data_IF_459670349474
#
_entry.id   IF_459670349474
#
_cell.length_a   1.000
_cell.length_b   1.000
_cell.length_c   1.000
_cell.angle_alpha   90.00
_cell.angle_beta   90.00
_cell.angle_gamma   90.00
#
_symmetry.space_group_name_H-M   'P 1'
#
loop_
_entity.id
_entity.type
_entity.pdbx_description
1 polymer ?
#
# COMPACT_ATOMS: atom_id res chain seq x y z
N UNK A 1 6.42 -15.89 5.71
CA UNK A 1 5.37 -15.99 5.07
C UNK A 1 3.95 -15.37 4.87
N UNK A 2 3.45 -14.22 4.23
CA UNK A 2 1.98 -13.87 4.79
C UNK A 2 0.95 -14.65 3.77
N UNK A 3 -0.29 -14.34 4.03
CA UNK A 3 -1.41 -14.85 3.37
C UNK A 3 -2.39 -13.86 3.77
N UNK A 4 -3.37 -13.44 2.78
CA UNK A 4 -4.55 -12.60 2.88
C UNK A 4 -6.15 -12.90 2.46
N UNK A 5 -7.08 -12.77 2.78
CA UNK A 5 -8.13 -13.02 2.57
C UNK A 5 -9.17 -12.42 1.87
N UNK A 6 -9.96 -12.06 1.19
CA UNK A 6 -10.77 -10.90 0.70
C UNK A 6 -11.98 -11.68 0.21
N UNK A 7 -13.11 -11.86 0.84
CA UNK A 7 -14.43 -12.78 -0.09
C UNK A 7 -13.05 -14.00 -0.28
N UNK A 8 -13.99 -14.17 -2.06
CA UNK A 8 -13.50 -15.94 -2.28
C UNK A 8 -12.03 -15.23 -2.54
N UNK A 9 -11.19 -14.06 -2.33
CA UNK A 9 -9.96 -13.99 -2.70
C UNK A 9 -9.14 -14.47 -1.35
N UNK A 10 -7.68 -15.51 -1.88
CA UNK A 10 -6.96 -15.97 -1.10
C UNK A 10 -5.51 -15.44 -1.78
N UNK A 11 -4.58 -14.31 -0.91
CA UNK A 11 -3.60 -13.73 -1.34
C UNK A 11 -2.53 -15.13 -0.57
N UNK A 12 -0.73 -15.35 -0.93
CA UNK A 12 -0.04 -16.31 -0.29
C UNK A 12 1.07 -15.32 -0.70
N UNK A 13 2.20 -14.93 -0.02
CA UNK A 13 3.24 -14.84 -0.59
C UNK A 13 4.14 -13.81 0.84
N UNK A 14 4.92 -13.01 0.00
CA UNK A 14 5.96 -12.08 0.80
C UNK A 14 5.30 -10.45 0.39
N UNK A 15 4.53 -9.80 1.50
CA UNK A 15 3.82 -8.61 0.20
C UNK A 15 3.56 -7.43 2.12
N UNK A 16 3.28 -6.70 1.35
CA UNK A 16 2.26 -5.70 1.88
C UNK A 16 0.83 -5.48 1.68
N UNK A 17 -0.14 -5.08 2.31
CA UNK A 17 -1.28 -5.55 2.06
C UNK A 17 -2.45 -4.29 2.66
N UNK A 18 -2.98 -3.92 1.42
CA UNK A 18 -4.20 -2.87 2.56
C UNK A 18 -5.46 -2.76 1.02
N UNK A 19 -6.34 -3.00 1.78
CA UNK A 19 -7.84 -2.70 1.11
C UNK A 19 -8.35 -0.92 1.41
N UNK A 20 -9.49 -1.09 0.49
CA UNK A 20 -9.98 0.37 0.69
C UNK A 20 -10.95 0.19 -0.16
N UNK A 21 -12.30 0.98 0.41
CA UNK A 21 -13.20 1.59 -0.58
C UNK A 21 -13.16 2.79 -1.45
N UNK A 22 -11.48 3.64 -1.55
CA UNK A 22 -11.57 4.66 -1.95
C UNK A 22 -10.18 4.72 -3.20
N UNK A 23 -10.24 4.88 -4.05
CA UNK A 23 -9.70 4.70 -5.13
C UNK A 23 -8.39 5.61 -4.33
N UNK A 24 -6.80 5.80 -5.23
CA UNK A 24 -5.87 6.57 -4.75
C UNK A 24 -5.96 7.49 -5.39
N UNK A 25 -6.27 7.47 -6.32
CA UNK A 25 -6.82 9.22 -6.85
C UNK A 25 -7.87 10.11 -6.06
N UNK A 26 -8.87 9.38 -5.50
CA UNK A 26 -9.93 9.81 -4.61
C UNK A 26 -9.15 10.07 -3.06
N UNK A 27 -8.08 9.48 -2.81
CA UNK A 27 -7.41 9.63 -1.15
C UNK A 27 -6.30 10.91 -1.25
N UNK A 28 -5.64 10.48 -3.21
CA UNK A 28 -4.56 12.59 -3.04
C UNK A 28 -5.78 13.38 -3.68
N UNK A 29 -6.65 13.29 -3.92
CA UNK A 29 -7.64 14.31 -3.89
C UNK A 29 -8.42 15.08 -2.70
N UNK A 30 -8.62 14.38 -2.02
CA UNK A 30 -9.53 14.66 -1.09
C UNK A 30 -8.32 15.28 0.24
N UNK A 31 -9.04 16.62 0.62
CA UNK A 31 -8.43 17.81 1.49
C UNK A 31 -8.86 17.43 2.99
N UNK A 32 -10.22 16.76 3.15
CA UNK A 32 -10.85 16.78 3.63
C UNK A 32 -11.36 15.28 4.07
N UNK A 33 -11.72 14.12 5.01
CA UNK A 33 -12.18 13.05 5.16
C UNK A 33 -13.75 13.08 4.72
N UNK A 34 -14.77 14.10 4.92
CA UNK A 34 -16.00 14.07 4.25
C UNK A 34 -16.20 14.40 2.51
N UNK A 35 -14.89 14.81 2.07
CA UNK A 35 -14.75 14.30 0.78
C UNK A 35 -14.13 13.11 0.19
N UNK A 36 -13.84 12.14 0.38
CA UNK A 36 -13.92 11.06 0.30
C UNK A 36 -15.12 10.68 -0.51
N UNK A 37 -15.03 10.07 -1.55
CA UNK A 37 -15.92 9.35 -2.38
C UNK A 37 -16.05 7.32 -2.51
N UNK A 38 -16.95 7.15 -1.26
CA UNK A 38 -16.30 5.38 -1.35
C UNK A 38 -17.02 4.70 -2.88
N UNK A 39 -16.03 3.87 -3.41
CA UNK A 39 -16.68 3.05 -4.49
C UNK A 39 -17.59 1.78 -4.27
N UNK A 40 -18.43 1.47 -5.44
CA UNK A 40 -18.57 0.11 -5.23
C UNK A 40 -17.79 -1.72 -5.17
N UNK A 41 -16.59 -0.84 -5.41
CA UNK A 41 -15.96 -1.30 -5.40
C UNK A 41 -14.63 -1.51 -4.41
N UNK A 42 -13.75 -2.49 -4.12
CA UNK A 42 -12.74 -2.55 -3.56
C UNK A 42 -11.37 -2.58 -3.85
N UNK A 43 -10.46 -1.67 -3.99
CA UNK A 43 -9.21 -1.36 -4.33
C UNK A 43 -8.22 -2.17 -3.30
N UNK A 44 -7.77 -3.16 -3.77
CA UNK A 44 -6.76 -3.76 -3.13
C UNK A 44 -5.33 -3.53 -3.61
N UNK A 45 -4.09 -3.31 -2.94
CA UNK A 45 -3.31 -3.57 -3.03
C UNK A 45 -2.14 -4.59 -2.19
N UNK A 46 -1.67 -4.75 -3.51
CA UNK A 46 -0.45 -6.10 -3.01
C UNK A 46 1.09 -5.08 -3.43
N UNK A 47 1.85 -4.83 -2.18
CA UNK A 47 3.15 -4.18 -2.76
C UNK A 47 4.19 -5.38 -2.67
N UNK A 48 5.06 -5.83 -3.19
CA UNK A 48 6.37 -6.38 -2.58
C UNK A 48 7.42 -6.03 -1.85
N UNK A 49 7.70 -4.44 -2.26
CA UNK A 49 8.27 -3.74 -1.22
C UNK A 49 7.51 -2.20 -1.46
N UNK A 50 7.62 -1.88 0.53
CA UNK A 50 6.65 -0.39 0.38
C UNK A 50 8.22 0.43 0.98
N UNK A 51 7.79 1.74 0.85
CA UNK A 51 8.87 2.63 0.98
C UNK A 51 8.71 2.83 2.88
N UNK A 52 9.68 3.51 3.79
CA UNK A 52 9.09 3.90 4.73
C UNK A 52 8.78 5.40 4.54
N UNK A 53 7.52 6.05 5.69
CA UNK A 53 6.78 6.68 5.70
C UNK A 53 7.73 7.76 6.30
N UNK A 54 8.55 7.54 7.03
CA UNK A 54 9.52 9.21 7.95
C UNK A 54 8.87 9.21 9.36
N UNK A 55 9.14 10.08 9.32
CA UNK A 55 8.30 10.90 10.51
C UNK A 55 9.32 11.55 12.09
N UNK A 56 10.09 11.97 11.62
CA UNK A 56 11.02 12.24 12.72
C UNK A 56 11.09 13.52 12.44
N UNK A 57 10.71 14.10 11.70
CA UNK A 57 9.82 15.77 11.00
C UNK A 57 9.05 15.93 10.16
N UNK A 58 7.97 16.52 9.82
CA UNK A 58 7.31 16.72 8.65
C UNK A 58 7.76 17.74 7.78
N UNK A 59 8.71 18.15 7.70
CA UNK A 59 9.06 19.47 6.73
C UNK A 59 10.61 19.22 5.83
N UNK A 60 10.85 18.04 6.60
CA UNK A 60 12.35 17.15 5.61
C UNK A 60 11.88 16.16 5.27
N UNK A 61 13.23 15.51 4.21
CA UNK A 61 13.40 14.62 3.80
C UNK A 61 13.48 12.91 5.53
N UNK A 62 13.14 12.65 5.93
CA UNK A 62 12.71 12.31 6.93
C UNK A 62 12.86 10.43 7.45
N UNK A 63 12.78 9.80 5.75
CA UNK A 63 12.97 8.51 6.08
C UNK A 63 14.25 8.01 6.51
N UNK A 64 14.42 6.99 7.33
CA UNK A 64 15.65 6.49 7.43
C UNK A 64 16.26 5.57 6.57
N UNK A 65 17.64 5.54 6.18
CA UNK A 65 18.43 5.01 4.92
C UNK A 65 17.91 3.64 4.10
N UNK A 66 17.65 2.45 5.43
CA UNK A 66 17.45 1.33 5.56
C UNK A 66 16.12 0.87 4.93
N UNK A 67 15.21 1.84 5.14
CA UNK A 67 13.50 2.20 4.83
C UNK A 67 13.32 2.52 3.19
N UNK A 68 14.69 3.10 2.67
CA UNK A 68 14.79 3.59 1.49
C UNK A 68 14.67 2.19 0.29
N UNK A 69 13.86 2.89 -0.88
CA UNK A 69 13.79 1.34 -1.52
C UNK A 69 14.62 2.05 -2.86
N UNK A 70 16.24 1.47 -2.11
CA UNK A 70 17.40 2.05 -2.92
C UNK A 70 17.89 1.18 -4.34
N UNK A 71 17.45 -0.15 -4.23
CA UNK A 71 17.78 -1.13 -5.07
C UNK A 71 17.68 -1.19 -6.77
N UNK A 72 18.05 -0.98 -7.78
CA UNK A 72 18.05 -1.30 -9.15
C UNK A 72 16.85 -2.04 -9.60
N UNK A 73 16.78 -3.50 -8.76
CA UNK A 73 15.96 -4.30 -9.61
C UNK A 73 15.41 -4.92 -7.59
N UNK A 74 13.87 -5.35 -7.95
CA UNK A 74 13.03 -6.06 -7.27
C UNK A 74 12.45 -6.86 -7.43
N UNK A 75 12.32 -8.00 -6.92
CA UNK A 75 11.86 -9.27 -7.37
C UNK A 75 10.75 -10.00 -5.74
N UNK A 76 9.21 -9.55 -6.49
CA UNK A 76 8.48 -10.38 -5.44
C UNK A 76 7.69 -11.01 -6.05
N UNK A 77 6.61 -12.23 -6.01
CA UNK A 77 6.18 -13.19 -5.82
C UNK A 77 4.50 -13.10 -5.43
N UNK A 78 3.55 -13.24 -5.48
CA UNK A 78 2.27 -13.74 -4.58
C UNK A 78 1.65 -14.65 -5.78
N UNK A 79 0.87 -15.76 -4.91
CA UNK A 79 0.06 -16.39 -5.34
C UNK A 79 -1.51 -16.09 -5.09
N UNK A 80 -2.22 -16.25 -6.44
CA UNK A 80 -3.63 -15.85 -6.27
C UNK A 80 -4.15 -17.31 -6.68
N UNK A 81 -5.52 -17.45 -5.15
CA UNK A 81 -6.34 -18.47 -5.46
C UNK A 81 -7.64 -17.91 -5.42
#
# INVERSE_FOLDING_TARGET
MRHAKLGGLELAGRFHFAVSRYSQQNLTQALHINELQPSDELYVRVDGFHMGIGGDDSWSRSVHDEFLLKQKQYRYRVTLK
#
